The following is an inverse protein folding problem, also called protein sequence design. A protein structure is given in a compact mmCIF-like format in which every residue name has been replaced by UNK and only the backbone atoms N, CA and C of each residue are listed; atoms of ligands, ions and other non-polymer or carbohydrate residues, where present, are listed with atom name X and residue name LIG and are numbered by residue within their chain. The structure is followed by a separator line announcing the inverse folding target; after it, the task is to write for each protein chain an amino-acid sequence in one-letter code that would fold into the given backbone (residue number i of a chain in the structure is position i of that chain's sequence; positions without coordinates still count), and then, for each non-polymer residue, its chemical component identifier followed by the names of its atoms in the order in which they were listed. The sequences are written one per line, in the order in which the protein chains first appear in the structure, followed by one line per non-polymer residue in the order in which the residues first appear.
data_IF_382041382909
#
_entry.id   IF_382041382909
#
_cell.length_a   1.000
_cell.length_b   1.000
_cell.length_c   1.000
_cell.angle_alpha   90.00
_cell.angle_beta   90.00
_cell.angle_gamma   90.00
#
_symmetry.space_group_name_H-M   'P 1'
#
loop_
_entity.id
_entity.type
_entity.pdbx_description
1 polymer ?
#
# COMPACT_ATOMS: atom_id res chain seq x y z
N UNK A 1 13.14 -7.52 -17.12
CA UNK A 1 11.93 -6.11 -17.56
C UNK A 1 11.63 -6.09 -16.20
N UNK A 2 11.85 -5.27 -16.02
CA UNK A 2 11.74 -4.98 -14.23
C UNK A 2 11.11 -2.94 -14.58
N UNK A 3 9.76 -2.93 -14.76
CA UNK A 3 8.93 -1.58 -14.63
C UNK A 3 8.75 -1.40 -13.62
N UNK A 4 9.43 -1.26 -12.62
CA UNK A 4 9.20 0.04 -11.85
C UNK A 4 9.41 1.19 -12.08
N UNK A 5 8.14 1.98 -13.11
CA UNK A 5 7.72 3.29 -13.01
C UNK A 5 6.91 3.73 -12.36
N UNK A 6 7.17 4.45 -11.38
CA UNK A 6 6.61 5.13 -10.45
C UNK A 6 7.10 6.68 -10.90
N UNK A 7 6.22 7.16 -11.75
CA UNK A 7 5.66 8.28 -12.58
C UNK A 7 4.57 9.51 -12.03
N UNK A 8 5.01 10.11 -11.40
CA UNK A 8 3.88 11.21 -10.75
C UNK A 8 3.97 12.23 -11.54
N UNK A 9 3.19 12.83 -12.31
CA UNK A 9 2.70 14.07 -12.97
C UNK A 9 1.70 14.72 -12.50
N UNK A 10 1.87 14.74 -11.17
CA UNK A 10 1.15 16.23 -10.67
C UNK A 10 1.27 16.44 -9.10
N UNK A 11 2.91 16.94 -8.52
CA UNK A 11 2.34 17.07 -7.02
C UNK A 11 2.71 16.37 -6.03
N UNK A 12 3.30 15.08 -5.50
CA UNK A 12 4.50 15.05 -5.59
C UNK A 12 5.47 13.71 -4.37
N UNK A 13 5.93 12.46 -5.01
CA UNK A 13 6.20 11.84 -4.55
C UNK A 13 7.16 11.44 -5.28
N UNK A 14 8.02 12.12 -6.06
CA UNK A 14 8.93 11.22 -6.86
C UNK A 14 10.06 10.27 -6.73
N UNK A 15 9.41 8.77 -6.90
CA UNK A 15 10.66 8.02 -6.91
C UNK A 15 11.40 7.27 -8.52
N UNK A 16 11.74 8.56 -9.00
CA UNK A 16 12.36 9.18 -10.42
C UNK A 16 13.95 8.62 -10.25
N UNK A 17 14.44 7.73 -10.89
CA UNK A 17 15.45 7.58 -11.72
C UNK A 17 17.01 7.40 -10.54
N UNK A 18 17.75 6.23 -11.20
CA UNK A 18 18.47 5.74 -10.30
C UNK A 18 18.50 5.32 -8.76
N UNK A 19 17.98 4.34 -8.04
CA UNK A 19 18.10 3.99 -6.59
C UNK A 19 18.50 2.47 -6.61
N UNK A 20 19.50 1.98 -6.28
CA UNK A 20 19.72 0.62 -6.33
C UNK A 20 18.66 -0.58 -6.02
N UNK A 21 18.50 -1.23 -7.04
CA UNK A 21 17.61 -2.57 -6.35
C UNK A 21 17.38 -2.45 -4.56
N UNK A 22 18.57 -2.38 -4.29
CA UNK A 22 18.52 -2.44 -3.15
C UNK A 22 18.00 -2.08 -2.11
N UNK A 23 17.73 -0.82 -2.27
CA UNK A 23 17.39 0.48 -1.46
C UNK A 23 15.44 0.34 -1.34
N UNK A 24 15.29 -0.02 -2.48
CA UNK A 24 13.26 -0.80 -2.60
C UNK A 24 13.20 -2.03 -1.11
N UNK A 25 14.21 -3.15 -1.43
CA UNK A 25 14.55 -4.04 -1.08
C UNK A 25 14.75 -3.79 0.33
N UNK A 26 15.02 -2.73 0.76
CA UNK A 26 14.90 -2.77 2.42
C UNK A 26 13.90 -1.73 2.97
N UNK A 27 12.85 -1.46 2.24
CA UNK A 27 11.84 -0.12 2.53
C UNK A 27 11.06 -1.02 3.15
N UNK A 28 10.81 -0.98 4.53
CA UNK A 28 9.31 -1.00 5.73
C UNK A 28 8.58 -0.42 5.66
N UNK A 29 9.08 1.00 5.11
CA UNK A 29 7.42 2.35 5.18
C UNK A 29 7.26 2.95 3.84
N UNK A 30 5.80 2.97 3.36
CA UNK A 30 6.11 3.73 2.40
C UNK A 30 4.26 4.45 2.72
N UNK A 31 4.56 5.64 2.08
CA UNK A 31 3.49 6.54 2.67
C UNK A 31 3.17 7.10 0.98
N UNK A 32 2.00 7.51 1.19
CA UNK A 32 1.32 8.16 -0.52
C UNK A 32 0.38 9.03 0.42
N UNK A 33 0.24 10.64 -0.30
CA UNK A 33 -0.20 11.95 0.22
C UNK A 33 -0.91 12.50 -0.92
N UNK A 34 -2.23 13.08 -0.58
CA UNK A 34 -2.47 14.07 -1.92
C UNK A 34 -2.43 13.18 -3.04
N UNK A 35 -2.34 11.69 -3.55
CA UNK A 35 -2.41 11.51 -4.88
C UNK A 35 -3.51 11.92 -5.63
N UNK A 36 -3.20 12.32 -6.84
CA UNK A 36 -4.17 12.66 -8.28
C UNK A 36 -3.74 11.68 -8.57
N UNK A 37 -3.14 10.26 -8.76
CA UNK A 37 -3.11 8.58 -9.59
C UNK A 37 -4.71 8.29 -9.20
N UNK A 38 -5.54 7.76 -10.02
CA UNK A 38 -6.57 7.20 -9.93
C UNK A 38 -6.50 5.21 -10.60
N UNK A 39 -5.33 5.05 -11.02
CA UNK A 39 -4.47 4.05 -11.02
C UNK A 39 -3.59 3.50 -10.71
N UNK A 40 -3.39 2.50 -9.18
CA UNK A 40 -1.73 2.37 -8.98
C UNK A 40 -1.71 0.58 -9.43
N UNK A 41 -0.28 0.98 -10.10
CA UNK A 41 0.30 -0.38 -10.62
C UNK A 41 1.78 -0.19 -10.07
N UNK A 42 1.72 -1.56 -9.59
CA UNK A 42 3.11 -2.19 -8.81
C UNK A 42 3.78 -3.44 -9.34
N UNK A 43 4.91 -3.46 -9.42
CA UNK A 43 5.55 -4.66 -9.87
C UNK A 43 5.60 -5.61 -9.06
N UNK A 44 5.49 -7.09 -9.75
CA UNK A 44 5.47 -8.36 -8.65
C UNK A 44 6.39 -8.72 -7.77
N UNK A 45 7.52 -7.56 -7.25
CA UNK A 45 8.43 -7.75 -6.22
C UNK A 45 8.88 -6.45 -5.91
N UNK A 46 8.11 -5.50 -5.93
CA UNK A 46 8.91 -3.62 -5.49
C UNK A 46 9.02 -3.75 -4.02
N UNK A 47 8.82 -4.30 -3.37
CA UNK A 47 8.50 -4.05 -1.88
C UNK A 47 8.61 -5.14 -0.81
N UNK A 48 10.14 -6.41 -1.26
CA UNK A 48 9.44 -7.33 0.03
C UNK A 48 9.47 -7.62 1.18
N UNK A 49 10.24 -6.46 1.62
CA UNK A 49 10.51 -6.10 2.96
C UNK A 49 9.55 -5.12 3.85
N UNK A 50 8.52 -4.46 2.77
CA UNK A 50 7.25 -3.36 3.58
C UNK A 50 6.36 -4.01 4.81
N UNK A 51 6.77 -3.10 6.00
CA UNK A 51 6.01 -3.43 7.00
C UNK A 51 4.58 -2.42 6.98
N UNK A 52 4.53 -1.38 6.32
CA UNK A 52 3.65 -0.58 6.40
C UNK A 52 3.43 0.53 5.32
N UNK A 53 2.01 0.27 5.15
CA UNK A 53 1.64 1.39 3.70
C UNK A 53 0.60 2.05 4.21
N UNK A 54 1.03 3.59 4.17
CA UNK A 54 0.24 4.74 5.01
C UNK A 54 -0.53 5.34 3.63
N UNK A 55 -1.46 5.82 3.55
CA UNK A 55 -2.29 6.23 2.18
C UNK A 55 -3.35 7.34 2.66
N UNK A 56 -2.99 8.64 2.45
CA UNK A 56 -3.24 9.90 3.22
C UNK A 56 -4.17 10.78 2.18
N UNK A 57 -5.57 11.19 2.25
CA UNK A 57 -6.20 11.89 1.06
C UNK A 57 -5.98 11.54 -0.17
N UNK A 58 -5.73 10.58 -1.06
CA UNK A 58 -5.78 9.90 -2.38
C UNK A 58 -6.79 9.55 -3.34
N UNK A 59 -7.45 11.27 -2.54
CA UNK A 59 -9.37 10.72 -2.95
C UNK A 59 -9.37 10.54 -4.73
N UNK A 60 -8.67 10.12 -5.18
CA UNK A 60 -8.27 9.95 -6.80
C UNK A 60 -7.92 8.07 -6.92
N UNK A 61 -7.93 7.77 -6.08
CA UNK A 61 -7.41 6.35 -6.24
C UNK A 61 -8.41 5.32 -6.13
N UNK A 62 -8.65 4.60 -6.75
CA UNK A 62 -9.66 3.31 -7.26
C UNK A 62 -9.52 2.51 -6.35
N UNK A 63 -8.30 2.33 -5.88
CA UNK A 63 -7.80 0.97 -5.28
C UNK A 63 -6.61 0.35 -5.31
N UNK A 64 -6.54 -0.09 -4.01
CA UNK A 64 -5.10 -0.59 -3.59
C UNK A 64 -4.55 -1.92 -4.21
N UNK A 65 -3.55 -2.07 -5.06
CA UNK A 65 -3.12 -3.13 -5.52
C UNK A 65 -3.37 -4.50 -4.93
N UNK A 66 -3.62 -5.73 -5.87
CA UNK A 66 -3.84 -6.94 -4.52
C UNK A 66 -2.78 -7.23 -4.22
N UNK A 67 -1.31 -7.10 -5.00
CA UNK A 67 0.11 -7.73 -5.22
C UNK A 67 0.00 -7.28 -3.38
N UNK A 68 -0.20 -6.44 -2.78
CA UNK A 68 -0.14 -5.73 -1.28
C UNK A 68 0.00 -7.28 -0.37
N UNK A 69 -0.90 -7.84 -0.88
CA UNK A 69 -1.36 -9.42 0.21
C UNK A 69 -0.63 -10.50 -0.20
N UNK A 70 0.66 -10.50 -0.66
CA UNK A 70 1.31 -11.41 -1.33
C UNK A 70 2.54 -10.79 -0.61
N UNK A 71 2.52 -10.07 0.00
CA UNK A 71 3.64 -9.42 0.32
C UNK A 71 3.68 -9.88 2.20
N UNK A 72 4.49 -11.24 2.06
CA UNK A 72 4.87 -11.48 3.41
C UNK A 72 5.26 -10.90 4.75
N UNK A 73 5.79 -9.60 4.50
CA UNK A 73 6.18 -8.36 5.69
C UNK A 73 5.20 -7.47 6.24
N UNK A 74 4.22 -7.02 5.26
CA UNK A 74 2.88 -6.39 5.20
C UNK A 74 2.25 -6.65 6.66
N UNK A 75 2.26 -6.02 7.67
CA UNK A 75 1.19 -5.74 8.88
C UNK A 75 0.33 -4.85 8.92
N UNK A 76 0.66 -3.33 8.22
CA UNK A 76 -0.38 -2.31 8.35
C UNK A 76 -0.63 -1.35 7.03
N UNK A 77 -1.92 -1.55 6.94
CA UNK A 77 -2.68 -0.56 6.31
C UNK A 77 -3.06 0.52 6.68
N UNK A 78 -3.00 1.52 6.99
CA UNK A 78 -3.16 2.63 7.12
C UNK A 78 -4.36 3.71 6.08
N UNK A 79 -5.29 4.06 6.28
CA UNK A 79 -6.07 4.79 5.26
C UNK A 79 -6.88 5.79 5.99
N UNK A 80 -6.24 7.40 5.87
CA UNK A 80 -6.78 8.63 6.13
C UNK A 80 -7.40 9.03 5.29
N UNK A 81 -8.65 9.65 5.58
CA UNK A 81 -9.55 10.08 4.71
C UNK A 81 -9.81 9.73 3.25
N UNK A 82 -9.95 7.90 2.80
CA UNK A 82 -9.71 7.41 2.30
C UNK A 82 -10.39 6.42 2.19
N UNK A 83 -12.26 6.80 2.13
CA UNK A 83 -13.14 5.51 2.63
C UNK A 83 -13.55 4.67 0.81
N UNK A 84 -13.02 5.33 -0.34
CA UNK A 84 -13.08 4.73 -1.23
C UNK A 84 -12.00 3.32 -1.49
N UNK A 85 -11.41 3.32 -0.29
CA UNK A 85 -9.93 2.64 -0.68
C UNK A 85 -10.32 1.11 0.62
N UNK A 86 -11.06 1.15 1.07
CA UNK A 86 -11.23 0.71 2.37
C UNK A 86 -11.84 -0.83 2.07
N UNK A 87 -12.87 -1.07 0.85
CA UNK A 87 -12.93 -2.28 0.15
C UNK A 87 -12.01 -3.60 -0.25
N UNK A 88 -11.08 -2.55 -0.50
CA UNK A 88 -9.94 -2.79 -1.69
C UNK A 88 -8.65 -3.73 -0.37
N UNK A 89 -8.39 -2.51 0.73
CA UNK A 89 -7.99 -2.97 1.93
C UNK A 89 -8.32 -4.37 2.52
N UNK A 90 -9.68 -4.49 2.36
CA UNK A 90 -10.03 -5.01 3.11
C UNK A 90 -9.87 -6.53 2.62
N UNK A 91 -10.05 -6.42 1.52
CA UNK A 91 -9.87 -7.83 0.05
C UNK A 91 -8.48 -7.91 0.78
N UNK A 92 -7.55 -7.38 0.36
CA UNK A 92 -5.89 -7.77 1.09
C UNK A 92 -5.88 -8.50 2.39
N UNK A 93 -6.51 -7.58 3.29
CA UNK A 93 -6.59 -8.31 4.52
C UNK A 93 -6.79 -9.72 4.59
N UNK A 94 -7.94 -10.20 3.86
CA UNK A 94 -8.51 -11.27 4.16
C UNK A 94 -7.68 -12.19 3.55
N UNK A 95 -7.39 -11.94 2.33
CA UNK A 95 -6.56 -13.08 1.50
C UNK A 95 -4.91 -13.01 2.43
N UNK A 96 -3.96 -11.79 2.91
CA UNK A 96 -2.87 -12.14 3.36
C UNK A 96 -2.91 -12.73 4.79
N UNK A 97 -4.39 -12.85 5.77
CA UNK A 97 -4.12 -13.54 6.66
C UNK A 97 -4.89 -15.10 6.42
N UNK A 98 -5.47 -15.51 5.27
CA UNK A 98 -5.70 -17.05 4.58
C UNK A 98 -4.05 -17.59 4.20
N UNK A 99 -3.31 -16.52 3.86
CA UNK A 99 -2.33 -17.25 2.95
C UNK A 99 -1.17 -17.49 4.18
N UNK A 100 -1.07 -16.83 5.34
CA UNK A 100 -0.50 -16.65 6.16
C UNK A 100 -0.63 -17.28 7.78
N UNK A 101 -1.68 -18.46 7.54
CA UNK A 101 -1.90 -18.96 8.61
C UNK A 101 -2.35 -18.07 9.76
N UNK A 102 -2.95 -16.81 9.94
CA UNK A 102 -3.54 -16.03 10.81
C UNK A 102 -3.00 -15.29 11.20
N UNK A 103 -1.31 -14.45 10.39
CA UNK A 103 -0.82 -13.72 10.76
C UNK A 103 -1.86 -11.98 10.58
N UNK A 104 -2.30 -11.15 11.73
CA UNK A 104 -3.21 -9.92 11.42
C UNK A 104 -1.97 -9.08 10.50
N UNK A 105 -3.29 -8.84 10.01
CA UNK A 105 -2.84 -7.75 9.03
C UNK A 105 -3.59 -6.72 9.30
N UNK A 106 -3.39 -5.07 10.07
CA UNK A 106 -3.71 -4.28 10.17
C UNK A 106 -4.45 -3.12 9.20
N UNK A 107 -5.86 -3.14 9.38
CA UNK A 107 -6.60 -2.03 8.52
C UNK A 107 -6.52 -1.04 9.28
N UNK A 108 -6.37 0.62 9.56
CA UNK A 108 -6.36 1.44 10.40
C UNK A 108 -6.41 2.98 9.62
N UNK A 109 -7.70 3.56 10.14
CA UNK A 109 -8.41 4.85 10.44
C UNK A 109 -7.51 5.56 10.49
N UNK A 110 -8.39 7.05 10.87
CA UNK A 110 -7.61 8.45 11.43
C UNK A 110 -7.02 7.70 12.84
N UNK A 111 -6.34 8.09 14.11
CA UNK A 111 -6.25 8.22 15.12
C UNK A 111 -5.63 6.77 15.67
N UNK A 112 -5.71 5.92 14.38
CA UNK A 112 -5.00 4.10 14.65
C UNK A 112 -6.44 3.46 15.05
N UNK A 113 -7.13 4.12 14.77
CA UNK A 113 -8.57 3.00 14.72
C UNK A 113 -8.91 2.04 13.86
N UNK A 114 -9.38 1.05 14.43
CA UNK A 114 -9.30 -0.50 13.59
C UNK A 114 -10.54 -0.55 12.72
N UNK A 115 -10.29 -0.17 11.21
CA UNK A 115 -11.58 -0.36 10.48
C UNK A 115 -12.18 -1.38 10.60
N UNK A 116 -11.33 -2.85 10.57
CA UNK A 116 -11.78 -3.93 10.85
C UNK A 116 -12.89 -4.21 11.46
N UNK A 117 -13.28 -3.64 12.61
CA UNK A 117 -14.15 -3.52 13.68
C UNK A 117 -15.74 -2.51 13.41
N UNK A 118 -15.23 -2.21 12.33
CA UNK A 118 -16.67 -0.67 11.83
C UNK A 118 -17.63 -1.41 10.95
N UNK A 119 -17.25 -2.93 10.59
CA UNK A 119 -17.81 -3.44 9.83
C UNK A 119 -18.17 -4.69 10.37
#
# INVERSE_FOLDING_TARGET
MYICDVRLKSNLISVSQLIDEDTFGNLKFFKLEEVTLAKWKVGDESFPVLEKLDLLECYKLEEIPPSFGDNGSLNIIKLVKNPQLEESAMKIKVYAEDMRGGHELQVLGLNNILLSKLF
#
